data_IF_277145859855
#
_entry.id   IF_277145859855
#
_cell.length_a   1.000
_cell.length_b   1.000
_cell.length_c   1.000
_cell.angle_alpha   90.00
_cell.angle_beta   90.00
_cell.angle_gamma   90.00
#
_symmetry.space_group_name_H-M   'P 1'
#
loop_
_entity.id
_entity.type
_entity.pdbx_description
1 polymer ?
#
# COMPACT_ATOMS: atom_id res chain seq x y z
N UNK A 1 -13.84 36.74 20.19
CA UNK A 1 -12.83 35.92 20.10
C UNK A 1 -13.15 34.50 20.21
N UNK A 2 -13.49 33.77 18.68
CA UNK A 2 -13.38 32.19 18.31
C UNK A 2 -11.97 31.45 18.90
N UNK A 3 -11.80 30.90 19.65
CA UNK A 3 -10.74 30.04 19.93
C UNK A 3 -10.44 29.14 18.49
N UNK A 4 -8.74 29.17 18.24
CA UNK A 4 -8.66 28.43 17.09
C UNK A 4 -8.31 27.03 18.02
N UNK A 5 -8.97 26.14 17.44
CA UNK A 5 -9.01 24.84 18.18
C UNK A 5 -7.35 23.99 17.37
N UNK A 6 -6.93 23.51 17.87
CA UNK A 6 -5.34 23.16 17.66
C UNK A 6 -5.80 22.17 16.83
N UNK A 7 -5.94 21.86 15.42
CA UNK A 7 -5.97 21.35 14.39
C UNK A 7 -5.01 19.64 15.00
N UNK A 8 -5.41 18.85 15.09
CA UNK A 8 -4.07 17.18 15.73
C UNK A 8 -3.13 17.88 14.48
N UNK A 9 -2.20 17.30 14.69
CA UNK A 9 -0.95 17.61 13.37
C UNK A 9 -1.32 15.92 12.47
N UNK A 10 -2.65 15.28 12.93
CA UNK A 10 -2.99 14.44 12.00
C UNK A 10 -3.98 14.89 10.90
N UNK A 11 -4.47 16.15 10.95
CA UNK A 11 -5.66 16.22 10.28
C UNK A 11 -5.10 17.67 8.75
N UNK A 12 -3.91 17.07 8.26
CA UNK A 12 -3.24 17.51 7.29
C UNK A 12 -3.64 16.86 5.94
N UNK A 13 -4.87 17.46 5.28
CA UNK A 13 -5.39 17.07 4.18
C UNK A 13 -4.62 17.33 2.95
N UNK A 14 -4.37 16.31 2.32
CA UNK A 14 -2.86 15.88 1.25
C UNK A 14 -2.11 15.12 1.34
N UNK A 15 -2.09 13.86 2.70
CA UNK A 15 -0.99 13.03 2.30
C UNK A 15 -1.86 11.70 2.47
N UNK A 16 -0.70 10.55 1.88
CA UNK A 16 -1.57 9.21 2.15
C UNK A 16 -0.87 8.72 3.47
N UNK A 17 -1.29 8.33 4.55
CA UNK A 17 -0.83 7.83 6.06
C UNK A 17 -0.68 6.47 6.18
N UNK A 18 -0.18 5.70 4.60
CA UNK A 18 -0.05 4.43 4.50
C UNK A 18 0.54 3.30 5.53
N UNK A 19 1.88 4.54 5.53
CA UNK A 19 2.76 3.96 6.73
C UNK A 19 2.51 3.59 8.53
N UNK A 20 1.34 4.90 8.74
CA UNK A 20 1.02 4.66 10.13
C UNK A 20 -0.61 3.97 9.84
N UNK A 21 -0.85 3.21 8.60
CA UNK A 21 -2.26 2.45 8.86
C UNK A 21 -1.41 1.35 8.36
N UNK A 22 0.10 0.72 8.11
CA UNK A 22 0.52 -0.21 8.35
C UNK A 22 1.39 -0.79 9.59
N UNK A 23 1.10 0.19 10.25
CA UNK A 23 1.85 0.42 11.54
C UNK A 23 0.97 -0.15 12.58
N UNK A 24 -0.26 0.46 12.66
CA UNK A 24 -1.26 -0.26 13.13
C UNK A 24 -2.48 -1.42 13.07
N UNK A 25 -2.02 -1.82 11.64
CA UNK A 25 -2.65 -2.84 11.15
C UNK A 25 -2.59 -4.16 12.39
N UNK A 26 -1.60 -4.51 12.48
CA UNK A 26 -1.11 -5.75 13.22
C UNK A 26 -2.18 -6.22 14.60
N UNK A 27 -2.49 -5.25 15.25
CA UNK A 27 -3.62 -4.92 16.12
C UNK A 27 -5.06 -6.04 15.72
N UNK A 28 -5.40 -4.84 14.56
CA UNK A 28 -6.43 -4.79 13.87
C UNK A 28 -6.63 -6.08 13.24
N UNK A 29 -5.68 -6.77 12.55
CA UNK A 29 -5.41 -8.21 12.20
C UNK A 29 -5.50 -8.73 13.10
N UNK A 30 -4.97 -9.13 14.45
CA UNK A 30 -4.47 -10.18 15.46
C UNK A 30 -6.55 -9.66 15.91
N UNK A 31 -6.85 -8.62 16.26
CA UNK A 31 -8.04 -8.68 17.14
C UNK A 31 -9.27 -9.16 16.23
N UNK A 32 -9.11 -9.56 14.55
CA UNK A 32 -10.29 -9.30 13.52
C UNK A 32 -9.92 -10.93 13.69
N UNK A 33 -8.87 -11.41 13.49
CA UNK A 33 -8.60 -13.15 13.41
C UNK A 33 -9.07 -13.84 15.04
N UNK A 34 -8.68 -13.29 16.35
CA UNK A 34 -9.33 -13.93 16.99
C UNK A 34 -10.75 -13.63 17.54
N UNK A 35 -11.78 -12.70 17.10
CA UNK A 35 -12.92 -12.51 17.29
C UNK A 35 -13.83 -13.50 16.52
N UNK A 36 -12.68 -14.02 15.13
CA UNK A 36 -14.10 -14.25 14.12
C UNK A 36 -13.12 -15.81 13.64
N UNK A 37 -12.29 -16.32 14.58
CA UNK A 37 -11.69 -17.72 15.09
C UNK A 37 -11.00 -18.31 13.00
N UNK A 38 -10.25 -17.24 12.29
CA UNK A 38 -9.66 -17.48 11.51
C UNK A 38 -8.25 -17.97 11.40
N UNK A 39 -8.19 -18.74 10.55
CA UNK A 39 -7.07 -19.87 10.08
C UNK A 39 -6.09 -18.63 9.43
N UNK A 40 -6.89 -18.13 7.85
CA UNK A 40 -6.30 -17.23 7.10
C UNK A 40 -6.94 -15.79 7.17
N UNK A 41 -5.89 -14.72 6.71
CA UNK A 41 -6.63 -13.29 7.16
C UNK A 41 -5.96 -12.79 5.53
N UNK A 42 -6.62 -11.99 5.01
CA UNK A 42 -5.73 -11.33 3.65
C UNK A 42 -6.24 -9.55 4.24
N UNK A 43 -4.83 -9.07 4.57
CA UNK A 43 -4.95 -7.92 4.35
C UNK A 43 -5.11 -7.27 3.22
N UNK A 44 -5.74 -6.09 2.71
CA UNK A 44 -5.94 -5.44 1.65
C UNK A 44 -5.73 -3.84 2.09
N UNK A 45 -4.66 -3.02 1.50
CA UNK A 45 -3.81 -2.24 1.14
C UNK A 45 -4.79 -1.70 -0.23
N UNK A 46 -5.43 -0.26 0.03
CA UNK A 46 -5.96 -0.09 -1.01
C UNK A 46 -5.14 1.80 -1.18
N UNK A 47 -5.01 2.16 -2.11
CA UNK A 47 -3.95 3.68 -1.89
C UNK A 47 -4.22 4.62 -3.26
N UNK A 48 -4.42 6.00 -3.71
CA UNK A 48 -4.46 6.40 -4.63
C UNK A 48 -2.82 7.06 -4.75
N UNK A 49 -2.23 7.28 -3.35
CA UNK A 49 -0.74 7.67 -3.52
C UNK A 49 -0.04 6.92 -2.73
N UNK A 50 1.65 7.23 -2.89
CA UNK A 50 2.68 6.86 -2.31
C UNK A 50 2.52 6.95 -0.96
N UNK A 51 3.23 6.51 0.64
CA UNK A 51 3.26 6.54 1.44
C UNK A 51 4.07 7.96 1.85
N UNK A 52 3.31 8.83 3.07
CA UNK A 52 3.77 9.81 3.49
C UNK A 52 5.17 9.57 4.19
N UNK A 53 6.35 10.29 4.50
CA UNK A 53 7.22 10.25 5.63
C UNK A 53 6.94 9.68 6.63
N UNK A 54 7.04 8.81 7.43
CA UNK A 54 6.99 8.63 8.89
C UNK A 54 7.21 9.29 9.59
N UNK A 55 6.38 10.03 10.68
CA UNK A 55 6.55 10.81 11.85
C UNK A 55 6.70 10.08 13.01
N UNK A 56 6.37 9.21 13.05
CA UNK A 56 6.71 8.19 14.78
C UNK A 56 7.18 8.46 15.23
N UNK A 57 8.84 8.97 15.50
CA UNK A 57 9.79 9.55 16.28
C UNK A 57 10.01 10.41 16.50
N UNK A 58 9.01 11.38 17.04
CA UNK A 58 9.72 12.83 17.99
C UNK A 58 11.45 12.91 18.03
N UNK A 59 11.43 13.94 17.67
CA UNK A 59 12.76 14.23 17.77
C UNK A 59 13.82 13.85 17.35
N UNK A 60 13.62 12.91 16.09
CA UNK A 60 14.76 11.65 15.22
C UNK A 60 16.16 12.55 14.91
N UNK A 61 15.74 13.75 14.29
CA UNK A 61 16.35 14.54 13.59
C UNK A 61 17.11 15.47 14.69
N UNK A 62 16.91 15.51 15.73
CA UNK A 62 17.83 16.31 17.13
C UNK A 62 18.19 15.49 17.95
N UNK A 63 18.64 14.19 17.81
CA UNK A 63 19.53 13.53 18.61
C UNK A 63 20.51 12.51 17.15
N UNK A 64 20.88 13.57 16.06
CA UNK A 64 21.48 12.87 15.19
C UNK A 64 21.75 11.37 14.82
N UNK A 65 20.93 10.38 15.38
CA UNK A 65 20.81 9.08 14.66
C UNK A 65 20.55 9.04 13.12
N UNK A 66 21.59 7.98 12.98
CA UNK A 66 21.07 7.60 11.59
C UNK A 66 20.25 6.68 11.31
N UNK A 67 20.03 5.67 12.17
CA UNK A 67 19.20 4.54 12.26
C UNK A 67 19.08 4.15 13.46
N UNK A 68 16.77 3.70 13.46
CA UNK A 68 16.85 3.05 14.35
C UNK A 68 16.61 1.75 14.18
N UNK A 69 16.41 1.20 15.06
CA UNK A 69 15.67 -0.16 15.68
C UNK A 69 14.75 -0.50 16.06
N UNK A 70 13.05 -1.43 15.56
CA UNK A 70 12.15 -1.48 16.12
C UNK A 70 12.36 -2.94 16.55
N UNK A 71 12.73 -3.50 17.60
CA UNK A 71 12.65 -4.77 18.29
C UNK A 71 11.32 -5.61 18.22
N UNK A 72 10.86 -6.29 18.13
CA UNK A 72 9.38 -7.22 17.88
C UNK A 72 9.58 -7.84 19.52
N UNK A 73 8.93 -7.46 20.23
CA UNK A 73 8.67 -8.02 21.90
C UNK A 73 8.63 -9.43 21.80
N UNK A 74 7.69 -10.20 20.81
CA UNK A 74 7.21 -11.07 20.86
C UNK A 74 8.20 -12.20 20.24
N UNK A 75 8.88 -12.04 19.11
CA UNK A 75 9.58 -12.41 18.37
C UNK A 75 11.09 -12.22 17.95
N UNK A 76 11.30 -11.05 19.28
CA UNK A 76 12.76 -10.68 19.32
C UNK A 76 13.79 -10.16 18.18
N UNK A 77 12.87 -10.16 16.85
CA UNK A 77 13.51 -9.58 15.96
C UNK A 77 13.26 -7.99 15.78
N UNK A 78 14.75 -7.92 14.93
CA UNK A 78 15.03 -6.47 14.73
C UNK A 78 15.17 -6.26 13.52
N UNK A 79 14.26 -4.84 13.38
CA UNK A 79 13.84 -3.93 11.73
C UNK A 79 14.38 -2.91 12.15
N UNK A 80 15.22 -2.68 11.17
CA UNK A 80 15.67 -1.04 10.70
C UNK A 80 15.03 -0.01 10.03
N UNK A 81 14.81 0.83 10.37
CA UNK A 81 13.86 2.07 10.30
C UNK A 81 14.59 2.97 10.34
N UNK A 82 14.78 4.07 9.23
CA UNK A 82 15.24 5.25 8.51
C UNK A 82 14.39 6.58 8.96
N UNK A 83 15.07 7.00 9.81
CA UNK A 83 14.42 7.86 10.48
C UNK A 83 14.34 9.09 9.64
N UNK A 84 15.23 9.35 8.37
CA UNK A 84 15.34 10.87 7.52
C UNK A 84 14.24 10.74 6.63
N UNK A 85 13.26 9.86 6.37
CA UNK A 85 12.04 10.50 6.07
C UNK A 85 11.42 9.88 4.90
N UNK A 86 12.38 11.42 3.96
CA UNK A 86 11.54 11.01 2.85
C UNK A 86 12.69 10.71 1.27
N UNK A 87 13.62 10.20 1.11
CA UNK A 87 14.35 9.47 0.32
C UNK A 87 14.50 8.13 0.76
N UNK A 88 13.53 7.57 1.52
CA UNK A 88 13.57 5.93 2.46
C UNK A 88 11.98 5.90 2.42
N UNK A 89 11.60 6.13 1.97
CA UNK A 89 9.83 6.26 2.27
C UNK A 89 9.64 4.54 1.93
N UNK A 90 9.49 4.45 0.94
CA UNK A 90 9.33 2.87 0.26
C UNK A 90 10.35 1.41 1.15
N UNK A 91 11.39 2.18 1.57
CA UNK A 91 12.03 1.02 1.86
C UNK A 91 11.18 1.06 3.89
N UNK A 92 11.02 2.18 4.41
CA UNK A 92 10.19 1.74 5.60
C UNK A 92 9.17 1.47 5.15
N UNK A 93 8.52 1.11 4.41
CA UNK A 93 6.98 0.99 3.44
C UNK A 93 7.19 -0.59 4.01
N UNK A 94 8.20 -0.89 3.12
CA UNK A 94 8.70 -2.78 2.79
C UNK A 94 9.37 -2.88 4.19
N UNK A 95 9.75 -2.64 5.03
CA UNK A 95 9.86 -3.05 6.78
C UNK A 95 8.35 -3.28 7.31
N UNK A 96 7.97 -2.38 7.27
CA UNK A 96 6.73 -2.03 8.21
C UNK A 96 5.67 -3.69 7.72
N UNK A 97 5.44 -3.27 6.25
CA UNK A 97 4.96 -5.03 5.96
C UNK A 97 5.77 -5.60 6.11
N UNK A 98 6.79 -5.72 6.54
CA UNK A 98 7.48 -7.07 6.77
C UNK A 98 7.20 -7.38 8.31
N UNK A 99 7.05 -6.29 9.18
CA UNK A 99 6.40 -6.36 10.72
C UNK A 99 5.74 -7.13 10.55
N UNK A 100 3.99 -6.63 10.08
CA UNK A 100 3.26 -6.66 9.78
C UNK A 100 3.01 -8.16 9.58
N UNK A 101 3.26 -8.84 8.68
CA UNK A 101 3.59 -10.06 7.97
C UNK A 101 4.59 -10.85 9.41
N UNK A 102 5.03 -10.48 9.93
CA UNK A 102 5.87 -11.29 10.72
C UNK A 102 4.79 -11.60 12.60
N UNK A 103 4.44 -10.24 12.32
CA UNK A 103 3.37 -10.24 13.87
C UNK A 103 1.79 -11.43 13.41
N UNK A 104 1.75 -11.31 12.67
CA UNK A 104 0.13 -11.83 11.94
C UNK A 104 -0.05 -12.55 11.16
N UNK A 105 0.77 -13.36 10.33
CA UNK A 105 0.98 -14.40 9.25
C UNK A 105 0.08 -13.81 8.18
N UNK A 106 -0.52 -12.96 8.23
CA UNK A 106 -1.21 -12.39 6.81
C UNK A 106 -0.82 -12.34 5.77
N UNK A 107 -1.70 -12.85 4.37
CA UNK A 107 -1.17 -12.19 3.26
C UNK A 107 -1.74 -10.85 2.69
N UNK A 108 -0.63 -10.08 2.40
CA UNK A 108 -0.84 -8.99 2.22
C UNK A 108 -0.92 -8.37 0.55
N UNK A 109 -2.32 -7.89 0.34
CA UNK A 109 -2.13 -7.36 -1.10
C UNK A 109 -2.48 -6.01 -1.46
N UNK A 110 -1.62 -5.30 -2.05
CA UNK A 110 -1.26 -4.09 -2.10
C UNK A 110 -2.51 -3.48 -3.47
N UNK A 111 -3.47 -2.59 -3.39
CA UNK A 111 -3.82 -1.94 -4.62
C UNK A 111 -3.54 -0.18 -5.01
N UNK A 112 -3.19 -0.30 -5.66
CA UNK A 112 -2.46 1.22 -6.07
C UNK A 112 -3.57 1.77 -7.04
N UNK A 113 -3.88 2.71 -6.90
CA UNK A 113 -4.67 3.60 -8.42
C UNK A 113 -4.38 4.63 -8.39
N UNK A 114 -3.77 4.38 -9.97
CA UNK A 114 -2.42 5.06 -10.21
C UNK A 114 -3.38 6.15 -11.61
N UNK A 115 -3.01 7.28 -11.25
CA UNK A 115 -3.72 8.26 -12.24
C UNK A 115 -2.51 8.65 -13.65
N UNK A 116 -1.46 8.04 -13.80
CA UNK A 116 -0.89 8.49 -14.57
C UNK A 116 -0.72 7.82 -16.05
N UNK A 117 -0.17 8.36 -17.28
CA UNK A 117 -0.38 7.23 -18.82
C UNK A 117 0.52 6.28 -18.61
N UNK A 118 0.14 5.54 -19.39
CA UNK A 118 1.40 4.01 -19.31
C UNK A 118 2.79 4.24 -20.15
N UNK A 119 3.35 5.57 -20.37
CA UNK A 119 4.42 5.84 -20.56
C UNK A 119 5.17 5.90 -19.39
N UNK A 120 4.60 6.90 -17.85
CA UNK A 120 4.82 7.19 -16.88
C UNK A 120 4.96 6.12 -15.80
N UNK A 121 3.84 4.88 -15.79
CA UNK A 121 4.07 3.84 -14.97
C UNK A 121 4.68 3.15 -15.62
N UNK A 122 5.52 2.84 -16.85
CA UNK A 122 6.70 2.00 -17.49
C UNK A 122 8.06 2.32 -16.71
N UNK A 123 8.23 4.16 -17.07
CA UNK A 123 9.40 4.17 -16.27
C UNK A 123 9.11 4.27 -14.36
N UNK A 124 8.29 4.24 -14.20
CA UNK A 124 8.15 4.09 -12.45
C UNK A 124 8.58 2.45 -12.20
N UNK A 125 7.93 2.19 -12.87
CA UNK A 125 7.74 -0.07 -11.97
C UNK A 125 8.93 -0.14 -13.38
N UNK A 126 9.17 0.09 -14.44
CA UNK A 126 10.04 -0.78 -15.08
C UNK A 126 11.08 -0.04 -16.13
N UNK A 127 11.49 1.11 -15.44
CA UNK A 127 12.85 1.69 -15.82
C UNK A 127 13.51 0.58 -16.82
N UNK A 128 14.29 1.32 -17.79
CA UNK A 128 15.40 0.38 -19.36
C UNK A 128 14.23 -1.34 -19.22
N UNK A 129 13.22 -1.35 -18.95
CA UNK A 129 12.68 -2.53 -19.78
C UNK A 129 13.14 -2.66 -21.03
N UNK A 130 12.91 -3.84 -22.09
CA UNK A 130 12.96 -3.93 -23.40
C UNK A 130 11.61 -3.34 -24.28
N UNK A 131 12.31 -2.85 -25.07
CA UNK A 131 10.77 -2.83 -26.21
C UNK A 131 9.83 -4.07 -26.15
N UNK A 132 10.28 -5.15 -26.41
CA UNK A 132 9.01 -6.71 -26.28
C UNK A 132 8.69 -6.69 -25.01
N UNK A 133 8.94 -6.46 -24.26
CA UNK A 133 8.19 -6.45 -22.82
C UNK A 133 7.66 -4.75 -22.63
N UNK A 134 7.73 -3.93 -22.93
CA UNK A 134 6.80 -2.91 -23.22
C UNK A 134 5.62 -2.80 -24.00
N UNK A 135 5.70 -3.61 -24.92
CA UNK A 135 4.65 -3.64 -25.94
C UNK A 135 3.81 -5.48 -25.52
N UNK A 136 4.19 -5.93 -24.99
CA UNK A 136 3.27 -6.83 -23.65
C UNK A 136 2.80 -5.93 -22.52
N UNK A 137 3.38 -5.20 -21.68
CA UNK A 137 2.85 -4.64 -20.72
C UNK A 137 1.80 -4.06 -21.40
N UNK A 138 1.80 -3.00 -22.32
CA UNK A 138 1.20 -1.97 -22.98
C UNK A 138 -0.27 -2.48 -23.22
N UNK A 139 -0.19 -3.77 -24.05
CA UNK A 139 -1.82 -4.77 -24.64
C UNK A 139 -1.84 -5.25 -23.03
N UNK A 140 -1.41 -5.62 -22.00
CA UNK A 140 -2.23 -6.40 -21.08
C UNK A 140 -2.92 -5.09 -19.75
N UNK A 141 -1.83 -4.12 -20.03
CA UNK A 141 -2.71 -2.67 -19.08
C UNK A 141 -4.06 -1.97 -20.07
N UNK A 142 -4.20 -2.15 -21.25
CA UNK A 142 -4.92 -1.87 -22.24
C UNK A 142 -6.07 -2.97 -21.70
N UNK A 143 -5.77 -3.63 -22.31
CA UNK A 143 -6.97 -5.12 -21.91
C UNK A 143 -7.36 -5.49 -20.91
N UNK A 144 -6.69 -5.07 -19.88
CA UNK A 144 -7.25 -5.54 -18.26
C UNK A 144 -7.26 -4.15 -17.08
N UNK A 145 -6.87 -2.95 -17.69
CA UNK A 145 -7.42 -1.56 -17.05
C UNK A 145 -6.06 -1.87 -15.39
N UNK A 146 -5.45 -3.00 -15.15
CA UNK A 146 -4.51 -3.14 -14.11
C UNK A 146 -3.12 -3.73 -14.71
N UNK A 147 -2.35 -4.06 -14.05
CA UNK A 147 -0.79 -4.48 -14.23
C UNK A 147 -0.34 -5.48 -12.75
N UNK A 148 -0.15 -6.53 -12.66
CA UNK A 148 0.82 -6.88 -11.42
C UNK A 148 1.95 -6.52 -11.62
N UNK A 149 2.78 -5.96 -10.37
CA UNK A 149 3.69 -5.18 -9.98
C UNK A 149 4.53 -6.44 -9.03
N UNK A 150 5.74 -6.31 -8.92
CA UNK A 150 6.63 -7.05 -7.74
C UNK A 150 6.71 -5.93 -7.06
N UNK A 151 6.53 -5.70 -5.62
CA UNK A 151 6.51 -5.35 -4.60
C UNK A 151 7.17 -5.74 -3.39
N UNK A 152 7.93 -4.95 -3.17
CA UNK A 152 8.90 -5.66 -1.76
C UNK A 152 7.77 -5.16 -0.31
N UNK A 153 7.56 -6.29 0.23
CA UNK A 153 6.78 -6.29 1.38
C UNK A 153 5.48 -6.80 1.11
N UNK A 154 4.70 -6.72 0.05
CA UNK A 154 3.81 -7.48 -0.35
C UNK A 154 3.75 -8.88 -1.49
N UNK A 155 2.37 -9.41 -0.89
CA UNK A 155 2.87 -11.07 -1.15
C UNK A 155 1.80 -10.57 -2.75
N UNK A 156 0.95 -9.53 -3.03
CA UNK A 156 0.85 -9.61 -4.00
C UNK A 156 0.47 -7.83 -4.28
N UNK A 157 0.65 -7.30 -5.41
CA UNK A 157 0.37 -5.74 -5.67
C UNK A 157 0.03 -4.98 -7.46
N UNK A 158 -0.72 -4.59 -7.08
CA UNK A 158 -1.70 -4.48 -8.43
C UNK A 158 -1.68 -3.01 -8.90
N UNK A 159 -1.53 -2.54 -9.37
CA UNK A 159 -1.33 -1.24 -9.64
C UNK A 159 -2.39 -0.83 -11.20
N UNK A 160 -3.44 -0.22 -10.55
CA UNK A 160 -4.69 -0.42 -11.26
C UNK A 160 -4.64 1.23 -12.50
N UNK A 161 -5.24 1.36 -13.22
CA UNK A 161 -5.33 2.64 -14.51
C UNK A 161 -6.30 3.44 -13.81
N UNK A 162 -5.85 4.54 -13.03
CA UNK A 162 -7.31 5.11 -12.09
C UNK A 162 -7.97 6.34 -13.75
N UNK A 163 -7.58 6.25 -14.35
CA UNK A 163 -7.99 7.07 -15.40
C UNK A 163 -9.03 6.25 -16.58
N UNK A 164 -9.21 5.10 -16.15
CA UNK A 164 -10.06 4.00 -16.82
C UNK A 164 -11.45 3.60 -15.99
N UNK A 165 -11.13 4.40 -14.39
CA UNK A 165 -12.08 4.33 -13.54
C UNK A 165 -13.01 5.90 -13.96
N UNK A 166 -14.04 5.42 -14.55
CA UNK A 166 -15.10 6.31 -14.51
C UNK A 166 -16.05 6.25 -13.66
N UNK A 167 -16.54 7.23 -13.16
CA UNK A 167 -17.80 7.51 -11.94
C UNK A 167 -19.03 6.72 -12.33
N UNK A 168 -18.98 5.88 -12.07
CA UNK A 168 -20.34 4.86 -11.99
C UNK A 168 -21.31 4.17 -11.00
N UNK A 169 -22.30 4.80 -11.05
CA UNK A 169 -23.32 3.98 -9.55
C UNK A 169 -23.46 2.36 -9.92
N UNK A 170 -22.32 1.62 -10.02
CA UNK A 170 -22.63 0.50 -10.25
C UNK A 170 -22.09 -0.22 -8.92
N UNK A 171 -23.10 -0.92 -8.02
CA UNK A 171 -22.41 -1.73 -6.91
C UNK A 171 -21.55 -2.50 -7.38
N UNK A 172 -19.97 -2.76 -6.61
CA UNK A 172 -19.10 -3.73 -6.80
C UNK A 172 -19.62 -4.82 -6.23
N UNK A 173 -19.85 -6.31 -7.11
CA UNK A 173 -20.03 -7.17 -6.35
C UNK A 173 -18.81 -8.09 -6.22
N UNK A 174 -18.37 -8.05 -5.07
CA UNK A 174 -16.76 -9.15 -5.09
C UNK A 174 -17.74 -10.35 -4.38
N UNK A 175 -17.01 -11.45 -4.62
CA UNK A 175 -17.10 -12.69 -4.24
C UNK A 175 -16.37 -12.99 -3.42
N UNK A 176 -16.86 -13.17 -2.12
CA UNK A 176 -15.64 -12.95 -0.65
C UNK A 176 -14.60 -14.53 -1.20
N UNK A 177 -15.22 -15.46 -1.95
CA UNK A 177 -13.69 -16.42 -2.50
C UNK A 177 -13.34 -16.05 -3.24
N UNK A 178 -13.34 -14.93 -4.15
CA UNK A 178 -12.40 -14.54 -5.26
C UNK A 178 -10.87 -14.46 -5.12
N UNK A 179 -9.91 -14.91 -5.64
CA UNK A 179 -8.77 -14.42 -5.72
C UNK A 179 -8.32 -13.34 -6.02
N UNK A 180 -7.16 -12.66 -5.30
CA UNK A 180 -6.69 -11.06 -5.60
C UNK A 180 -6.75 -10.68 -6.92
N UNK A 181 -6.32 -11.92 -7.77
CA UNK A 181 -6.48 -11.81 -9.54
C UNK A 181 -7.58 -11.42 -9.90
N UNK A 182 -8.78 -12.04 -9.38
CA UNK A 182 -10.23 -12.04 -9.82
C UNK A 182 -10.95 -10.11 -9.42
N UNK A 183 -9.91 -10.17 -7.90
CA UNK A 183 -10.67 -8.93 -7.03
C UNK A 183 -10.33 -7.47 -8.07
N UNK A 184 -8.69 -7.91 -8.92
CA UNK A 184 -8.31 -7.00 -9.03
C UNK A 184 -9.54 -6.81 -10.70
N UNK A 185 -9.49 -7.51 -11.18
CA UNK A 185 -10.24 -7.65 -12.58
C UNK A 185 -11.50 -7.23 -12.17
N UNK A 186 -12.54 -7.49 -10.84
CA UNK A 186 -13.36 -6.96 -10.53
C UNK A 186 -13.21 -5.52 -10.56
N UNK A 187 -12.43 -5.22 -9.68
CA UNK A 187 -12.67 -3.64 -9.66
C UNK A 187 -12.27 -2.69 -10.99
N UNK A 188 -11.45 -3.37 -11.83
CA UNK A 188 -10.98 -2.54 -13.32
C UNK A 188 -12.40 -2.62 -13.79
N UNK A 189 -13.21 -4.04 -14.08
CA UNK A 189 -14.64 -3.71 -14.97
C UNK A 189 -15.13 -3.06 -14.13
N UNK A 190 -15.55 -2.72 -13.08
CA UNK A 190 -16.12 -1.99 -12.54
C UNK A 190 -16.06 -0.44 -12.91
N UNK A 191 -14.93 -0.42 -12.62
CA UNK A 191 -14.67 0.87 -13.10
C UNK A 191 -14.11 1.56 -15.04
N UNK A 192 -14.61 0.26 -15.39
CA UNK A 192 -14.30 0.54 -17.32
C UNK A 192 -15.85 0.42 -17.61
N UNK A 193 -17.25 -0.10 -16.96
CA UNK A 193 -18.57 0.24 -16.98
C UNK A 193 -18.78 1.64 -17.46
N UNK A 194 -19.18 2.12 -18.94
CA UNK A 194 -20.14 3.01 -19.16
C UNK A 194 -21.51 2.15 -18.91
#
# INVERSE_FOLDING_TARGET
GLGNGSRMLTDTLGGTPLNDAIVLAPKIVNDFRARNKLEIVNTIFLTDGGSNGWNGVKNAKTCGLSRYFYTDKVSGKNYEIDPTGWSNIERNTSTFLKILKDQTGCNLIGFFLYDGNFNRFMRQFYEGASYEFEEKAKKFWTDNKFYPVTSQGYDEYYVINGRAMEEGRNDLVIDPKSTSRKMAQAFSKFSAKK
#
